data_IF_436523584430
#
_entry.id   IF_436523584430
#
_cell.length_a   1.000
_cell.length_b   1.000
_cell.length_c   1.000
_cell.angle_alpha   90.00
_cell.angle_beta   90.00
_cell.angle_gamma   90.00
#
_symmetry.space_group_name_H-M   'P 1'
#
loop_
_entity.id
_entity.type
_entity.pdbx_description
1 polymer ?
#
# COMPACT_ATOMS: atom_id res chain seq x y z
N UNK A 1 16.24 -2.04 -0.86
CA UNK A 1 17.74 -2.63 -0.62
C UNK A 1 17.64 -4.25 -0.25
N UNK A 2 16.82 -4.94 0.99
CA UNK A 2 17.03 -6.01 1.16
C UNK A 2 15.94 -7.11 0.23
N UNK A 3 14.56 -6.53 -0.72
CA UNK A 3 14.20 -7.09 -1.40
C UNK A 3 14.87 -7.08 -2.22
N UNK A 4 15.62 -6.08 -2.88
CA UNK A 4 16.23 -6.03 -4.17
C UNK A 4 17.57 -7.55 -4.17
N UNK A 5 18.13 -7.11 -3.07
CA UNK A 5 19.40 -8.48 -3.13
C UNK A 5 19.16 -9.69 -2.63
N UNK A 6 17.90 -9.91 -2.07
CA UNK A 6 17.50 -11.15 -1.99
C UNK A 6 16.43 -11.94 -2.65
N UNK A 7 16.23 -11.21 -3.87
CA UNK A 7 14.95 -11.51 -4.93
C UNK A 7 15.38 -11.59 -6.46
N UNK A 8 15.24 -12.32 -7.02
CA UNK A 8 14.99 -12.86 -8.77
C UNK A 8 13.85 -12.22 -9.25
N UNK A 9 12.74 -12.03 -8.82
CA UNK A 9 11.73 -11.43 -8.99
C UNK A 9 10.72 -10.59 -8.76
N UNK A 10 9.90 -10.08 -8.88
CA UNK A 10 9.18 -8.86 -7.90
C UNK A 10 8.57 -9.18 -7.37
N UNK A 11 7.58 -10.60 -6.98
CA UNK A 11 6.49 -11.74 -6.50
C UNK A 11 7.89 -11.78 -5.16
N UNK A 12 8.56 -12.45 -5.48
CA UNK A 12 9.85 -12.70 -4.28
C UNK A 12 9.92 -11.69 -3.35
N UNK A 13 10.67 -10.20 -4.06
CA UNK A 13 10.76 -9.35 -3.45
C UNK A 13 9.67 -8.68 -2.41
N UNK A 14 8.37 -9.16 -3.13
CA UNK A 14 7.55 -8.17 -2.25
C UNK A 14 7.57 -9.73 -1.26
N UNK A 15 7.54 -10.84 -1.17
CA UNK A 15 7.55 -11.84 -0.01
C UNK A 15 8.97 -11.22 0.87
N UNK A 16 9.65 -11.39 0.74
CA UNK A 16 10.96 -10.90 1.30
C UNK A 16 10.51 -9.40 2.07
N UNK A 17 10.06 -8.05 1.83
CA UNK A 17 9.49 -7.36 2.70
C UNK A 17 8.54 -7.70 3.36
N UNK A 18 7.75 -8.37 3.17
CA UNK A 18 6.93 -8.67 4.14
C UNK A 18 6.70 -9.68 4.93
N UNK A 19 7.81 -10.54 4.66
CA UNK A 19 8.44 -11.53 6.16
C UNK A 19 9.52 -10.88 6.83
N UNK A 20 10.39 -9.73 6.19
CA UNK A 20 11.09 -8.79 7.17
C UNK A 20 10.33 -7.93 7.84
N UNK A 21 8.80 -7.48 7.46
CA UNK A 21 7.61 -6.52 8.18
C UNK A 21 7.51 -7.16 9.28
N UNK A 22 7.02 -8.51 9.02
CA UNK A 22 6.47 -9.31 10.18
C UNK A 22 7.85 -9.26 11.42
N UNK A 23 8.62 -9.98 10.95
CA UNK A 23 9.54 -10.27 11.77
C UNK A 23 10.36 -9.05 12.64
N UNK A 24 10.23 -8.17 12.08
CA UNK A 24 11.11 -6.74 12.50
C UNK A 24 9.97 -5.55 13.05
N UNK A 25 8.80 -5.64 12.38
CA UNK A 25 8.11 -4.30 12.29
C UNK A 25 8.55 -3.26 11.36
N UNK A 26 7.75 -2.35 11.25
CA UNK A 26 8.15 -0.94 10.36
C UNK A 26 7.62 0.11 11.11
N UNK A 27 8.15 1.54 11.02
CA UNK A 27 7.91 2.34 12.05
C UNK A 27 9.04 3.06 12.68
N UNK A 28 8.48 3.80 13.28
CA UNK A 28 9.76 4.72 14.38
C UNK A 28 9.44 6.75 14.03
N UNK A 29 9.60 6.86 14.90
CA UNK A 29 9.76 8.20 15.03
C UNK A 29 10.50 8.81 13.26
N UNK A 30 9.21 9.39 12.69
CA UNK A 30 9.73 10.07 11.66
C UNK A 30 9.81 11.44 11.51
N UNK A 31 9.57 11.98 12.56
CA UNK A 31 10.28 13.53 13.12
C UNK A 31 11.65 13.85 13.71
N UNK A 32 12.62 14.50 13.77
CA UNK A 32 13.33 14.77 14.66
C UNK A 32 12.58 15.68 16.35
N UNK A 33 11.50 16.18 16.25
CA UNK A 33 11.02 17.00 17.39
C UNK A 33 10.57 15.50 17.98
N UNK A 34 9.97 16.09 19.31
CA UNK A 34 9.15 15.19 20.67
C UNK A 34 8.04 14.94 19.96
N UNK A 35 7.31 15.30 18.62
CA UNK A 35 6.19 15.14 18.35
C UNK A 35 6.22 13.28 17.51
N UNK A 36 5.42 12.20 18.03
CA UNK A 36 5.31 11.03 17.80
C UNK A 36 4.49 11.10 15.77
N UNK A 37 5.57 10.71 14.71
CA UNK A 37 4.79 10.57 13.60
C UNK A 37 5.71 9.70 12.92
N UNK A 38 4.54 8.56 12.73
CA UNK A 38 5.38 7.05 12.25
C UNK A 38 4.63 6.93 10.56
N UNK A 39 5.32 7.14 9.79
CA UNK A 39 5.20 6.35 8.37
C UNK A 39 5.08 5.20 8.11
N UNK A 40 3.84 5.23 7.12
CA UNK A 40 3.77 3.62 6.91
C UNK A 40 4.16 3.47 5.77
N UNK A 41 5.02 2.25 4.70
CA UNK A 41 5.52 3.09 3.81
C UNK A 41 4.81 2.17 2.47
N UNK A 42 4.61 2.49 1.35
CA UNK A 42 4.21 1.60 0.17
C UNK A 42 5.34 1.38 -1.14
N UNK A 43 5.42 0.69 -1.09
CA UNK A 43 6.24 0.42 -2.69
C UNK A 43 5.98 -0.17 -3.96
N UNK A 44 6.38 0.81 -4.83
CA UNK A 44 6.30 -0.17 -6.07
C UNK A 44 7.81 -1.09 -6.65
N UNK A 45 7.06 -2.14 -7.21
CA UNK A 45 8.27 -3.10 -7.21
C UNK A 45 7.46 -3.82 -8.36
N UNK A 46 8.81 -3.69 -9.10
CA UNK A 46 8.64 -4.27 -10.82
C UNK A 46 9.93 -5.02 -11.32
N UNK A 47 9.70 -6.09 -12.22
CA UNK A 47 10.40 -6.81 -12.80
C UNK A 47 10.06 -6.59 -14.21
N UNK A 48 10.67 -7.61 -15.23
CA UNK A 48 10.58 -7.53 -17.11
C UNK A 48 9.19 -8.38 -16.63
N UNK A 49 8.53 -9.49 -16.03
CA UNK A 49 7.17 -9.41 -15.95
C UNK A 49 6.05 -9.38 -15.55
N UNK A 50 6.64 -8.68 -14.43
CA UNK A 50 5.33 -8.20 -13.55
C UNK A 50 5.27 -6.48 -12.72
N UNK A 51 4.74 -6.09 -11.81
CA UNK A 51 4.80 -4.75 -11.32
C UNK A 51 3.41 -5.21 -9.93
N UNK A 52 4.05 -4.74 -9.06
CA UNK A 52 3.41 -5.07 -7.74
C UNK A 52 3.15 -3.29 -6.69
N UNK A 53 2.32 -3.02 -6.44
CA UNK A 53 1.85 -2.20 -5.68
C UNK A 53 2.19 -2.97 -3.68
N UNK A 54 2.96 -2.47 -3.05
CA UNK A 54 2.41 -2.90 -1.45
C UNK A 54 2.54 -1.59 -0.36
N UNK A 55 1.76 -1.89 -0.12
CA UNK A 55 1.23 -1.25 1.40
C UNK A 55 1.05 -1.72 2.40
N UNK A 56 1.47 -0.39 3.43
CA UNK A 56 1.65 -1.55 4.76
C UNK A 56 0.98 -0.29 5.63
N UNK A 57 0.74 -0.89 6.87
CA UNK A 57 -0.13 -0.30 8.25
C UNK A 57 0.39 -1.12 9.54
N UNK A 58 1.43 -0.38 10.08
CA UNK A 58 2.00 -1.18 11.44
C UNK A 58 2.69 -2.80 10.49
N UNK A 59 2.26 -3.68 11.09
CA UNK A 59 2.44 -5.16 10.12
C UNK A 59 1.65 -6.31 9.60
N UNK A 60 0.24 -5.10 9.57
CA UNK A 60 -0.42 -5.44 8.18
C UNK A 60 -0.23 -5.01 7.05
N UNK A 61 -0.56 -5.42 5.98
CA UNK A 61 -0.43 -5.29 4.35
C UNK A 61 -1.51 -5.74 3.38
N UNK A 62 -1.51 -4.92 2.29
CA UNK A 62 -1.93 -5.34 1.18
C UNK A 62 -1.33 -4.73 0.05
N UNK A 63 -1.04 -5.71 -1.05
CA UNK A 63 -1.00 -5.90 -2.55
C UNK A 63 -1.49 -5.90 -3.53
N UNK A 64 -1.50 -4.96 -4.42
CA UNK A 64 -2.18 -5.20 -5.87
C UNK A 64 -1.02 -5.27 -6.58
N UNK A 65 -1.23 -6.37 -7.56
CA UNK A 65 -0.52 -6.83 -9.26
C UNK A 65 -1.40 -6.04 -10.17
N UNK A 66 0.02 -4.96 -10.82
CA UNK A 66 -0.32 -4.41 -11.79
C UNK A 66 -0.84 -4.58 -12.99
N UNK A 67 -1.74 -5.31 -13.49
CA UNK A 67 -2.17 -6.17 -14.99
C UNK A 67 -2.43 -5.35 -16.00
N UNK A 68 -2.07 -3.97 -16.19
CA UNK A 68 -2.15 -2.84 -17.23
C UNK A 68 -2.60 -1.83 -16.91
N UNK A 69 -1.98 -0.99 -17.49
CA UNK A 69 -2.45 0.64 -17.51
C UNK A 69 -1.04 1.28 -16.72
N UNK A 70 -1.86 2.23 -15.55
CA UNK A 70 -0.55 3.27 -15.22
C UNK A 70 -1.38 3.13 -13.42
N UNK A 71 -0.28 2.84 -12.56
CA UNK A 71 -0.84 2.94 -11.12
C UNK A 71 0.61 3.43 -10.47
N UNK A 72 0.37 4.59 -9.67
CA UNK A 72 0.87 5.78 -8.97
C UNK A 72 0.94 5.28 -7.55
N UNK A 73 1.65 5.65 -6.44
CA UNK A 73 1.78 6.03 -5.06
C UNK A 73 1.33 7.64 -5.35
N UNK A 74 1.69 8.00 -3.67
CA UNK A 74 1.90 8.95 -2.73
C UNK A 74 1.86 8.77 -1.05
N UNK A 75 1.84 9.87 -0.19
CA UNK A 75 1.91 9.42 0.81
C UNK A 75 0.36 9.30 1.62
N UNK A 76 -0.28 8.48 0.99
CA UNK A 76 -1.21 7.85 1.22
C UNK A 76 -1.52 6.62 1.00
N UNK A 77 -2.54 5.48 1.77
CA UNK A 77 -2.97 4.62 0.76
C UNK A 77 -3.79 4.59 -0.09
N UNK A 78 -3.67 3.73 -0.81
CA UNK A 78 -4.56 4.00 -2.24
C UNK A 78 -5.30 2.50 -2.41
N UNK A 79 -4.62 1.08 -2.08
CA UNK A 79 -5.14 -0.18 -2.38
C UNK A 79 -6.55 -0.11 -1.58
N UNK A 80 -7.63 -0.34 -2.27
CA UNK A 80 -8.80 -0.02 -2.09
C UNK A 80 -9.31 -1.64 -1.89
N UNK A 81 -10.36 -2.14 -2.70
CA UNK A 81 -11.10 -3.60 -2.66
C UNK A 81 -10.20 -4.52 -3.63
N UNK A 82 -9.55 -4.07 -4.72
CA UNK A 82 -8.83 -5.16 -5.86
C UNK A 82 -6.94 -5.12 -5.02
N UNK A 83 -7.48 -6.67 -4.09
CA UNK A 83 -6.33 -7.09 -3.40
C UNK A 83 -6.00 -8.78 -3.51
N UNK A 84 -4.69 -8.36 -4.16
CA UNK A 84 -4.10 -9.63 -5.07
C UNK A 84 -3.32 -10.50 -3.59
N UNK A 85 -2.56 -9.87 -2.85
CA UNK A 85 -2.34 -10.82 -1.08
C UNK A 85 -2.36 -9.83 -0.56
N UNK A 86 -2.66 -10.26 0.87
CA UNK A 86 -2.39 -9.70 1.90
C UNK A 86 -2.04 -10.10 3.42
N UNK A 87 -1.50 -9.58 4.22
CA UNK A 87 -1.62 -10.16 5.56
C UNK A 87 -2.80 -11.06 6.07
N UNK A 88 -2.44 -12.57 6.60
CA UNK A 88 -3.49 -13.13 7.02
C UNK A 88 -4.78 -13.13 8.09
N UNK A 89 -3.66 -12.22 9.02
CA UNK A 89 -4.83 -11.45 9.73
C UNK A 89 -5.57 -10.02 9.49
N UNK A 90 -5.07 -9.46 8.54
CA UNK A 90 -5.45 -8.02 8.03
C UNK A 90 -6.83 -8.04 8.75
N UNK A 91 -8.01 -8.71 7.85
CA UNK A 91 -9.49 -8.55 8.36
C UNK A 91 -9.73 -8.84 9.48
N UNK A 92 -9.28 -9.85 10.57
CA UNK A 92 -9.71 -10.40 11.54
C UNK A 92 -9.30 -9.31 12.38
N UNK A 93 -7.99 -8.69 12.25
CA UNK A 93 -7.39 -7.89 13.26
C UNK A 93 -8.82 -6.40 12.97
N UNK A 94 -9.07 -5.74 11.44
CA UNK A 94 -10.22 -4.56 11.43
C UNK A 94 -11.31 -4.63 12.45
N UNK A 95 -11.26 -5.68 12.22
CA UNK A 95 -12.57 -6.23 12.82
C UNK A 95 -12.68 -6.32 14.33
N UNK A 96 -11.61 -6.84 15.09
CA UNK A 96 -11.14 -6.96 16.38
C UNK A 96 -11.26 -5.45 16.89
N UNK A 97 -11.00 -4.24 16.00
CA UNK A 97 -10.76 -3.36 16.47
C UNK A 97 -12.48 -2.00 16.09
N UNK A 98 -13.49 -2.76 15.40
CA UNK A 98 -14.22 -2.00 15.17
C UNK A 98 -14.26 -1.19 13.67
N UNK A 99 -13.05 -1.38 12.91
CA UNK A 99 -13.00 -0.62 11.88
C UNK A 99 -13.74 -1.21 10.82
N UNK A 100 -13.80 -2.50 10.87
CA UNK A 100 -14.31 -3.22 9.56
C UNK A 100 -16.21 -4.08 10.15
N UNK A 101 -17.31 -4.60 9.67
CA UNK A 101 -18.43 -4.89 9.96
C UNK A 101 -18.26 -6.34 9.60
N UNK A 102 -17.28 -6.86 8.74
CA UNK A 102 -17.53 -8.13 8.64
C UNK A 102 -18.13 -8.25 7.26
N UNK A 103 -19.07 -7.29 7.08
CA UNK A 103 -20.17 -7.48 6.28
C UNK A 103 -19.70 -6.87 4.56
N UNK A 104 -20.03 -5.30 5.06
CA UNK A 104 -18.98 -4.88 3.60
C UNK A 104 -17.64 -5.84 2.84
N UNK A 105 -17.10 -5.18 1.39
CA UNK A 105 -16.43 -5.21 0.95
C UNK A 105 -15.17 -4.94 1.19
N UNK A 106 -14.05 -5.14 1.96
CA UNK A 106 -12.70 -5.11 2.70
C UNK A 106 -12.00 -3.82 1.82
N UNK A 107 -12.03 -2.41 2.27
CA UNK A 107 -11.31 -1.55 1.30
C UNK A 107 -10.05 -1.26 2.47
N UNK A 108 -9.11 -1.69 1.97
CA UNK A 108 -7.69 -1.62 2.75
C UNK A 108 -7.35 -0.05 3.17
N UNK A 109 -7.25 0.92 2.06
CA UNK A 109 -6.98 2.26 2.39
C UNK A 109 -8.21 2.72 3.39
N UNK A 110 -9.40 2.37 3.24
CA UNK A 110 -10.59 2.77 3.90
C UNK A 110 -10.45 2.21 5.61
N UNK A 111 -9.97 1.38 5.77
CA UNK A 111 -9.75 0.42 7.43
C UNK A 111 -8.70 0.71 7.90
N UNK A 112 -7.05 1.00 7.33
CA UNK A 112 -6.13 1.51 8.21
C UNK A 112 -5.51 2.96 7.59
N UNK A 113 -6.29 3.84 6.41
CA UNK A 113 -5.83 4.75 6.85
C UNK A 113 -6.16 5.88 7.88
N UNK A 114 -5.13 6.69 8.59
CA UNK A 114 -5.62 7.51 9.37
C UNK A 114 -6.63 8.36 9.23
N UNK A 115 -6.70 8.90 8.12
CA UNK A 115 -7.42 10.24 7.22
C UNK A 115 -9.20 9.65 6.88
N UNK A 116 -10.12 10.10 7.61
CA UNK A 116 -11.79 9.67 7.02
C UNK A 116 -11.24 10.02 5.44
N UNK A 117 -11.68 8.33 5.02
CA UNK A 117 -11.58 8.57 3.57
C UNK A 117 -12.82 9.07 2.58
N UNK A 118 -13.77 10.16 3.46
CA UNK A 118 -14.78 10.88 2.69
C UNK A 118 -14.04 11.83 2.01
N UNK A 119 -12.63 11.73 1.40
CA UNK A 119 -12.18 13.14 0.67
C UNK A 119 -10.82 12.77 -0.16
N UNK A 120 -10.72 11.66 -0.37
CA UNK A 120 -9.85 10.63 -0.87
C UNK A 120 -9.79 11.08 -2.74
N UNK A 121 -11.01 10.88 -2.97
CA UNK A 121 -11.34 11.08 -4.58
C UNK A 121 -11.96 12.11 -4.96
N UNK A 122 -12.28 13.35 -4.00
CA UNK A 122 -12.51 14.77 -4.67
C UNK A 122 -12.24 15.94 -4.43
N UNK A 123 -10.57 15.23 -3.93
CA UNK A 123 -9.31 16.72 -3.89
C UNK A 123 -8.29 16.72 -4.66
N UNK A 124 -7.75 18.23 -5.09
CA UNK A 124 -6.39 17.80 -5.96
C UNK A 124 -4.99 16.89 -5.14
N UNK A 125 -5.67 15.64 -4.24
CA UNK A 125 -4.34 15.00 -3.92
C UNK A 125 -3.44 14.83 -4.92
N UNK A 126 -2.25 14.75 -4.46
CA UNK A 126 -0.64 14.05 -5.16
C UNK A 126 -0.97 12.73 -5.65
N UNK A 127 -1.79 12.20 -5.18
CA UNK A 127 -2.16 10.67 -6.28
C UNK A 127 -3.16 10.94 -7.20
N UNK A 128 -4.29 12.02 -7.19
CA UNK A 128 -5.35 12.26 -8.29
C UNK A 128 -4.61 12.88 -9.08
N UNK A 129 -4.28 13.73 -8.75
CA UNK A 129 -3.60 15.23 -10.18
C UNK A 129 -2.03 13.93 -11.09
N UNK A 130 -1.12 13.00 -9.83
CA UNK A 130 -0.45 12.32 -10.65
C UNK A 130 -0.87 11.16 -11.82
N UNK A 131 -2.15 10.51 -11.19
CA UNK A 131 -2.71 9.59 -11.63
C UNK A 131 -3.51 10.37 -12.83
N UNK A 132 -4.02 11.32 -12.86
CA UNK A 132 -4.80 12.05 -14.55
C UNK A 132 -3.83 12.40 -15.13
N UNK A 133 -2.59 12.52 -14.55
CA UNK A 133 -1.69 12.74 -15.49
C UNK A 133 -0.79 11.81 -16.34
N UNK A 134 -0.54 10.50 -15.64
CA UNK A 134 -0.05 8.99 -16.12
C UNK A 134 -1.24 8.66 -16.93
N UNK A 135 -2.64 8.79 -17.01
CA UNK A 135 -3.68 8.63 -17.90
C UNK A 135 -3.76 9.43 -19.27
N UNK A 136 -3.54 10.59 -19.23
CA UNK A 136 -3.32 11.72 -20.04
C UNK A 136 -1.97 10.95 -21.07
N UNK A 137 -1.32 10.90 -20.67
CA UNK A 137 0.13 10.03 -21.52
C UNK A 137 -0.26 8.34 -21.33
N UNK A 138 -0.81 7.83 -21.14
CA UNK A 138 -0.78 5.83 -21.43
C UNK A 138 -1.12 6.01 -22.88
N UNK A 139 0.63 4.69 -23.04
CA UNK A 139 0.32 4.54 -24.58
C UNK A 139 1.05 5.52 -25.39
N UNK A 140 1.32 6.44 -24.97
CA UNK A 140 2.05 7.81 -25.58
C UNK A 140 3.81 7.37 -25.76
N UNK A 141 4.50 6.51 -26.60
CA UNK A 141 5.93 6.05 -26.01
C UNK A 141 6.69 6.92 -27.20
#
# INVERSE_FOLDING_TARGET
>A
RLGLERADTAEKALTVIVDLLEKYGQGGNCMESHMAFTYHNSFLIADRKEAWVLETSGKHWAAEKVEGGVRNISNQLSITTKIDREHPEMKEYAKSKGWWDGEKEFDFAAMYSYVNTARMTTSRSRYCEGYKLLNKHKGII
#
